data_IF_783498006999
#
_entry.id   IF_783498006999
#
_cell.length_a   1.000
_cell.length_b   1.000
_cell.length_c   1.000
_cell.angle_alpha   90.00
_cell.angle_beta   90.00
_cell.angle_gamma   90.00
#
_symmetry.space_group_name_H-M   'P 1'
#
loop_
_entity.id
_entity.type
_entity.pdbx_description
1 polymer ?
#
# COMPACT_ATOMS: atom_id res chain seq x y z
N UNK A 1 28.09 23.89 11.85
CA UNK A 1 26.75 23.90 12.87
C UNK A 1 26.34 22.66 11.88
N UNK A 2 26.00 21.63 13.03
CA UNK A 2 24.86 20.87 12.38
C UNK A 2 23.73 21.33 12.22
N UNK A 3 23.10 20.76 11.15
CA UNK A 3 22.07 20.99 10.68
C UNK A 3 20.83 20.49 11.21
N UNK A 4 19.88 21.30 11.50
CA UNK A 4 18.59 20.65 12.67
C UNK A 4 18.03 19.68 11.93
N UNK A 5 17.79 19.39 11.00
CA UNK A 5 17.08 18.55 10.53
C UNK A 5 17.62 16.83 10.41
N UNK A 6 18.60 17.21 10.83
CA UNK A 6 19.93 16.13 11.49
C UNK A 6 20.10 15.69 12.90
N UNK A 7 19.25 16.51 13.52
CA UNK A 7 19.36 16.18 15.09
C UNK A 7 17.86 15.60 15.42
N UNK A 8 18.33 14.15 15.50
CA UNK A 8 16.83 13.64 16.29
C UNK A 8 16.28 13.98 17.56
N UNK A 9 16.83 14.98 18.24
CA UNK A 9 15.90 15.35 18.95
C UNK A 9 14.92 16.59 19.17
N UNK A 10 15.20 17.05 17.72
CA UNK A 10 15.08 17.89 17.50
C UNK A 10 13.62 18.05 17.13
N UNK A 11 11.95 18.54 16.94
CA UNK A 11 10.77 18.26 16.83
C UNK A 11 10.37 17.66 14.93
N UNK A 12 10.02 17.17 14.63
CA UNK A 12 9.72 16.68 13.80
C UNK A 12 9.36 18.17 12.31
N UNK A 13 8.58 19.12 12.71
CA UNK A 13 8.28 19.86 12.07
C UNK A 13 9.13 21.27 12.70
N UNK A 14 9.93 21.16 12.87
CA UNK A 14 11.23 21.88 13.04
C UNK A 14 12.79 21.33 12.18
N UNK A 15 12.47 19.90 12.30
CA UNK A 15 13.33 19.43 11.27
C UNK A 15 12.99 19.61 9.39
N UNK A 16 11.38 19.44 9.35
CA UNK A 16 10.85 19.58 8.04
C UNK A 16 11.03 20.89 7.39
N UNK A 17 11.05 22.25 8.21
CA UNK A 17 11.32 23.52 8.38
C UNK A 17 12.76 23.89 7.75
N UNK A 18 13.53 23.44 8.39
CA UNK A 18 15.19 23.24 8.34
C UNK A 18 15.59 23.06 6.65
N UNK A 19 15.38 21.21 6.49
CA UNK A 19 15.27 20.52 5.64
C UNK A 19 14.89 21.43 4.25
N UNK A 20 13.18 21.92 4.30
CA UNK A 20 12.42 22.41 3.21
C UNK A 20 13.13 23.58 2.37
N UNK A 21 14.00 24.36 3.79
CA UNK A 21 14.85 25.77 3.06
C UNK A 21 15.94 25.22 2.96
N UNK A 22 16.65 24.11 2.53
CA UNK A 22 18.20 23.79 2.47
C UNK A 22 17.54 23.60 1.02
N UNK A 23 16.42 23.03 0.27
CA UNK A 23 16.60 21.78 -0.80
C UNK A 23 16.19 22.67 -2.00
N UNK A 24 16.65 22.75 -3.05
CA UNK A 24 16.09 23.63 -4.54
C UNK A 24 15.16 23.18 -4.84
N UNK A 25 14.21 23.89 -5.57
CA UNK A 25 13.53 23.41 -6.66
C UNK A 25 13.66 22.00 -6.94
N UNK A 26 14.88 21.66 -7.84
CA UNK A 26 14.79 20.06 -8.26
C UNK A 26 14.82 19.22 -7.65
N UNK A 27 15.37 19.61 -6.13
CA UNK A 27 15.27 18.43 -5.07
C UNK A 27 14.13 18.42 -4.29
N UNK A 28 13.41 19.26 -4.24
CA UNK A 28 12.10 19.34 -3.78
C UNK A 28 11.16 18.65 -5.09
N UNK A 29 10.96 18.79 -6.07
CA UNK A 29 10.56 18.15 -7.23
C UNK A 29 11.04 16.68 -7.29
N UNK A 30 12.26 16.09 -6.88
CA UNK A 30 13.01 15.01 -6.99
C UNK A 30 11.99 14.09 -6.14
N UNK A 31 11.69 14.79 -4.55
CA UNK A 31 10.93 14.49 -3.87
C UNK A 31 9.79 14.26 -3.70
N UNK A 32 8.89 14.47 -4.36
CA UNK A 32 7.48 14.40 -5.17
C UNK A 32 7.85 13.01 -6.24
N UNK A 33 8.74 12.58 -6.31
CA UNK A 33 9.35 11.17 -7.42
C UNK A 33 8.70 9.93 -6.47
N UNK A 34 8.39 9.03 -7.25
CA UNK A 34 8.47 7.60 -6.99
C UNK A 34 8.82 7.05 -7.95
N UNK A 35 9.95 5.86 -8.05
CA UNK A 35 10.32 5.37 -9.43
C UNK A 35 10.20 3.68 -8.92
N UNK A 36 10.32 2.95 -9.91
CA UNK A 36 10.58 1.69 -9.80
C UNK A 36 11.90 0.85 -10.21
N UNK A 37 12.44 0.03 -8.88
CA UNK A 37 14.14 -0.08 -8.42
C UNK A 37 14.63 -1.43 -9.81
N UNK A 38 13.91 -1.41 -11.02
CA UNK A 38 14.40 -1.50 -12.32
C UNK A 38 15.01 -0.02 -13.28
N UNK A 39 15.12 0.89 -12.75
CA UNK A 39 15.32 2.05 -13.20
C UNK A 39 16.21 2.90 -12.38
N UNK A 40 16.26 2.29 -11.26
CA UNK A 40 17.43 2.52 -9.87
C UNK A 40 19.00 2.67 -10.51
N UNK A 41 19.42 4.04 -10.18
CA UNK A 41 20.73 4.03 -10.51
C UNK A 41 21.46 5.00 -9.82
N UNK A 42 23.41 5.44 -9.97
CA UNK A 42 23.60 6.27 -9.16
C UNK A 42 23.09 7.82 -9.32
N UNK A 43 22.53 7.78 -10.66
CA UNK A 43 22.00 8.91 -11.22
C UNK A 43 20.77 9.10 -10.81
N UNK A 44 19.86 8.23 -10.34
CA UNK A 44 18.67 8.30 -10.21
C UNK A 44 18.25 8.78 -8.71
N UNK A 45 19.64 7.94 -7.61
CA UNK A 45 19.32 7.99 -6.43
C UNK A 45 20.43 9.10 -5.98
N UNK A 46 21.58 9.32 -6.27
CA UNK A 46 22.72 10.16 -5.25
C UNK A 46 22.67 11.63 -6.29
N UNK A 47 22.66 11.62 -7.98
CA UNK A 47 22.66 13.14 -8.30
C UNK A 47 21.08 13.64 -8.66
N UNK A 48 20.27 12.90 -8.39
CA UNK A 48 19.31 13.54 -8.53
C UNK A 48 17.86 13.38 -7.60
N UNK A 49 18.36 12.66 -6.66
CA UNK A 49 17.65 12.45 -5.37
C UNK A 49 16.13 12.34 -5.66
N UNK A 50 15.78 11.09 -6.08
CA UNK A 50 14.77 10.78 -6.63
C UNK A 50 14.19 10.65 -5.06
N UNK A 51 12.99 11.06 -4.58
CA UNK A 51 12.30 10.84 -3.02
C UNK A 51 11.84 9.40 -2.66
N UNK A 52 11.25 8.64 -3.46
CA UNK A 52 11.03 7.17 -3.41
C UNK A 52 11.51 5.97 -4.35
N UNK A 53 11.52 4.41 -3.99
CA UNK A 53 11.64 3.80 -4.84
C UNK A 53 10.38 2.82 -4.06
N UNK A 54 9.67 1.76 -5.39
CA UNK A 54 9.06 0.89 -5.44
C UNK A 54 9.29 -0.58 -6.05
N UNK A 55 8.94 -1.62 -5.82
CA UNK A 55 8.66 -2.84 -6.84
C UNK A 55 7.44 -3.00 -7.23
N UNK A 56 7.27 -3.22 -8.81
CA UNK A 56 5.93 -3.67 -9.53
C UNK A 56 5.66 -5.24 -8.57
N UNK A 57 4.53 -5.35 -9.15
CA UNK A 57 3.82 -6.89 -8.38
C UNK A 57 4.71 -8.04 -9.03
N UNK A 58 5.75 -9.00 -8.95
CA UNK A 58 6.41 -9.92 -9.16
C UNK A 58 8.38 -9.38 -9.45
N UNK A 59 8.30 -7.94 -9.37
CA UNK A 59 9.74 -7.18 -9.50
C UNK A 59 10.70 -7.19 -8.52
N UNK A 60 10.69 -9.07 -8.18
CA UNK A 60 11.99 -9.48 -7.09
C UNK A 60 13.13 -8.88 -7.78
N UNK A 61 14.50 -9.08 -6.32
CA UNK A 61 15.78 -8.42 -7.09
C UNK A 61 16.66 -9.71 -7.69
N UNK A 62 15.91 -10.80 -7.69
CA UNK A 62 15.69 -11.75 -8.84
C UNK A 62 15.01 -12.91 -8.69
N UNK A 63 15.06 -14.18 -9.36
CA UNK A 63 14.03 -15.55 -8.88
C UNK A 63 14.28 -16.08 -7.86
N UNK A 64 13.21 -15.98 -7.11
CA UNK A 64 13.04 -16.13 -5.78
C UNK A 64 13.97 -16.22 -4.71
N UNK A 65 14.21 -14.45 -4.57
CA UNK A 65 15.20 -13.85 -3.81
C UNK A 65 14.58 -14.00 -2.64
N UNK A 66 16.01 -14.56 -1.74
CA UNK A 66 15.53 -14.37 -0.32
C UNK A 66 15.35 -13.19 0.42
N UNK A 67 14.71 -12.97 1.64
CA UNK A 67 14.55 -12.37 2.15
C UNK A 67 15.73 -10.98 2.54
N UNK A 68 17.01 -11.37 3.06
CA UNK A 68 18.26 -11.05 2.74
C UNK A 68 18.52 -10.21 0.95
N UNK A 69 18.43 -11.16 0.56
CA UNK A 69 18.85 -10.84 -1.11
C UNK A 69 17.95 -9.13 -0.97
N UNK A 70 16.67 -9.29 -0.64
CA UNK A 70 15.80 -7.85 -0.77
C UNK A 70 16.66 -6.88 0.44
N UNK A 71 16.22 -7.29 1.83
CA UNK A 71 16.97 -6.71 2.17
C UNK A 71 18.67 -5.67 2.09
N UNK A 72 19.30 -6.27 1.31
CA UNK A 72 20.64 -6.22 0.92
C UNK A 72 20.59 -5.08 -0.62
N UNK A 73 19.20 -5.48 -1.33
CA UNK A 73 19.05 -4.37 -2.25
C UNK A 73 18.51 -3.06 -1.70
N UNK A 74 17.81 -3.02 -0.69
CA UNK A 74 17.42 -1.84 -0.29
C UNK A 74 18.33 -0.54 0.19
N UNK A 75 18.98 -1.56 1.11
CA UNK A 75 20.20 -0.56 1.89
C UNK A 75 21.26 -0.26 0.83
N UNK A 76 21.32 -0.61 -0.52
CA UNK A 76 22.11 -0.40 -1.63
C UNK A 76 21.86 0.74 -1.76
N UNK A 77 20.38 0.63 -2.26
CA UNK A 77 19.95 2.11 -2.81
C UNK A 77 19.92 2.80 -1.76
N UNK A 78 19.77 2.74 -0.94
CA UNK A 78 19.41 3.75 0.77
C UNK A 78 21.33 4.43 0.59
N UNK A 79 22.42 3.35 0.60
CA UNK A 79 23.41 4.36 0.67
C UNK A 79 23.85 5.41 -0.53
N UNK A 80 23.00 4.86 -1.85
CA UNK A 80 22.85 5.86 -3.05
C UNK A 80 22.64 7.13 -2.89
N UNK A 81 21.05 7.01 -2.19
CA UNK A 81 20.67 8.02 -1.49
C UNK A 81 21.45 8.90 -0.82
N UNK A 82 21.79 8.37 0.34
CA UNK A 82 22.37 9.15 1.23
C UNK A 82 24.09 10.18 0.74
N UNK A 83 24.35 9.46 -0.20
CA UNK A 83 25.54 10.18 -1.00
C UNK A 83 25.25 11.06 -2.40
N UNK A 84 23.49 11.52 -1.81
CA UNK A 84 23.20 12.87 -2.34
C UNK A 84 23.75 14.60 -1.60
N UNK A 85 23.65 15.38 -1.97
CA UNK A 85 23.74 16.43 -1.33
C UNK A 85 23.21 16.79 0.10
N UNK A 86 22.27 16.68 0.19
CA UNK A 86 21.52 16.56 1.56
C UNK A 86 21.57 15.48 1.95
N UNK A 87 21.72 14.45 1.52
CA UNK A 87 21.39 12.95 2.42
C UNK A 87 19.74 12.47 2.93
N UNK A 88 19.33 12.96 1.37
CA UNK A 88 17.66 12.68 2.03
C UNK A 88 17.42 11.30 1.82
N UNK A 89 17.31 10.04 3.18
CA UNK A 89 17.08 8.95 2.40
C UNK A 89 15.51 8.41 1.65
N UNK A 90 15.65 7.41 0.79
CA UNK A 90 14.07 7.20 0.51
C UNK A 90 13.26 6.40 0.95
N UNK A 91 11.76 6.31 0.93
CA UNK A 91 11.09 5.35 1.13
C UNK A 91 11.11 4.28 0.86
N UNK A 92 11.13 3.02 0.52
CA UNK A 92 10.61 2.21 -0.36
C UNK A 92 9.37 1.66 -0.02
N UNK A 93 8.33 1.42 -1.11
CA UNK A 93 6.96 1.09 -1.11
C UNK A 93 7.02 -0.36 -2.06
N UNK A 94 5.99 -1.22 -1.49
CA UNK A 94 5.79 -2.40 -1.81
C UNK A 94 4.00 -3.09 -1.59
N UNK A 95 3.46 -3.65 -2.11
CA UNK A 95 2.13 -4.30 -2.61
C UNK A 95 2.54 -5.39 -1.34
N UNK A 96 2.40 -5.14 0.06
CA UNK A 96 1.94 -5.99 1.29
C UNK A 96 0.66 -6.15 1.38
N UNK A 97 -0.17 -6.91 0.52
CA UNK A 97 -1.76 -6.91 0.92
C UNK A 97 -2.12 -7.76 1.40
N UNK A 98 -1.21 -8.87 1.21
CA UNK A 98 -2.06 -10.24 2.37
C UNK A 98 -1.05 -10.96 3.10
N UNK A 99 0.16 -9.68 3.27
CA UNK A 99 0.60 -10.49 3.70
C UNK A 99 2.36 -10.19 3.13
N UNK A 100 3.89 -10.40 3.23
CA UNK A 100 4.44 -9.45 2.17
C UNK A 100 4.61 -10.45 0.95
N UNK A 101 3.68 -10.51 0.14
CA UNK A 101 3.04 -11.35 -0.50
C UNK A 101 3.59 -11.42 -2.23
N UNK A 102 4.90 -10.74 -2.27
CA UNK A 102 6.10 -10.32 -3.42
C UNK A 102 7.70 -11.38 -3.03
N UNK A 103 7.61 -11.28 -2.00
CA UNK A 103 8.65 -12.02 -1.15
C UNK A 103 8.80 -13.53 -1.14
N UNK A 104 9.49 -14.64 -1.32
CA UNK A 104 9.72 -15.73 -1.80
C UNK A 104 9.81 -16.42 -0.56
N UNK A 105 8.62 -17.19 0.06
CA UNK A 105 8.66 -17.60 1.64
C UNK A 105 7.85 -16.83 2.81
N UNK A 106 7.90 -15.84 2.23
CA UNK A 106 7.14 -14.75 2.92
C UNK A 106 5.21 -15.69 3.71
N UNK A 107 5.03 -15.51 4.66
CA UNK A 107 3.48 -15.76 5.01
C UNK A 107 2.48 -15.24 4.24
N UNK A 108 1.85 -15.95 3.82
CA UNK A 108 0.58 -15.36 2.72
C UNK A 108 -0.80 -15.75 3.41
N UNK A 109 -1.36 -14.36 4.14
CA UNK A 109 -2.70 -14.47 4.44
C UNK A 109 -4.03 -14.51 3.53
N UNK A 110 -5.01 -14.73 3.81
CA UNK A 110 -6.42 -14.91 2.84
C UNK A 110 -6.65 -13.54 2.80
N UNK A 111 -6.73 -13.29 1.41
CA UNK A 111 -7.37 -11.89 0.78
C UNK A 111 -8.39 -11.28 1.63
N UNK A 112 -8.82 -9.90 1.58
CA UNK A 112 -9.29 -9.00 2.38
C UNK A 112 -11.41 -9.48 2.39
N UNK A 113 -11.48 -10.15 1.07
CA UNK A 113 -13.10 -10.93 1.06
C UNK A 113 -12.88 -12.02 2.30
N UNK A 114 -12.05 -12.76 2.43
CA UNK A 114 -11.90 -13.91 3.30
C UNK A 114 -11.35 -13.25 4.74
N UNK A 115 -11.11 -12.17 5.40
CA UNK A 115 -10.72 -11.40 6.36
C UNK A 115 -12.33 -11.07 6.50
N UNK A 116 -12.92 -10.20 5.74
CA UNK A 116 -13.93 -9.80 5.52
C UNK A 116 -14.97 -10.43 6.55
N UNK A 117 -15.27 -12.11 5.63
CA UNK A 117 -15.87 -12.54 5.93
C UNK A 117 -15.78 -13.58 7.79
N UNK A 118 -14.69 -13.07 8.25
CA UNK A 118 -13.97 -13.72 9.49
C UNK A 118 -14.90 -12.40 10.70
N UNK A 119 -15.28 -11.11 10.13
CA UNK A 119 -15.79 -10.18 11.03
C UNK A 119 -14.87 -10.09 12.31
N UNK A 120 -13.07 -10.21 12.44
CA UNK A 120 -12.28 -10.49 13.38
C UNK A 120 -11.42 -9.36 13.50
N UNK A 121 -11.97 -7.68 13.98
CA UNK A 121 -10.94 -6.75 14.23
C UNK A 121 -9.27 -6.95 14.56
N UNK A 122 -9.55 -8.09 15.42
CA UNK A 122 -8.32 -8.02 16.05
C UNK A 122 -7.37 -9.08 15.71
N UNK A 123 -8.11 -9.86 14.77
CA UNK A 123 -7.57 -10.86 13.99
C UNK A 123 -6.71 -10.06 12.62
N UNK A 124 -7.34 -9.33 12.05
CA UNK A 124 -6.82 -8.14 11.00
C UNK A 124 -5.76 -7.20 11.55
N UNK A 125 -5.81 -6.97 12.86
CA UNK A 125 -4.98 -5.97 13.39
C UNK A 125 -3.53 -6.85 13.49
N UNK A 126 -3.66 -8.36 14.00
CA UNK A 126 -2.58 -8.95 14.03
C UNK A 126 -1.92 -9.40 13.17
N UNK A 127 -2.89 -9.50 11.68
CA UNK A 127 -2.02 -9.89 10.76
C UNK A 127 -1.30 -8.81 10.04
N UNK A 128 -1.89 -7.77 10.10
CA UNK A 128 -0.91 -6.32 10.20
C UNK A 128 0.78 -6.32 10.60
N UNK A 129 0.76 -6.42 12.11
CA UNK A 129 1.49 -6.58 12.82
C UNK A 129 2.85 -7.65 12.06
N UNK A 130 2.40 -8.76 12.17
CA UNK A 130 2.86 -9.79 11.32
C UNK A 130 3.12 -9.41 10.47
N UNK A 131 2.89 -8.45 9.42
CA UNK A 131 2.60 -8.35 7.57
C UNK A 131 4.24 -7.33 7.62
N UNK A 132 3.64 -5.98 8.91
CA UNK A 132 4.69 -5.22 9.25
C UNK A 132 6.07 -5.70 9.54
N UNK A 133 6.16 -7.03 10.20
CA UNK A 133 7.72 -7.35 10.45
C UNK A 133 8.14 -8.02 9.35
N UNK A 134 7.21 -8.96 9.14
CA UNK A 134 7.82 -9.44 7.40
C UNK A 134 8.43 -8.54 6.33
N UNK A 135 8.22 -7.12 6.25
CA UNK A 135 8.15 -5.81 5.42
C UNK A 135 9.64 -5.78 5.86
N UNK A 136 9.18 -4.95 7.18
CA UNK A 136 10.65 -4.82 7.65
C UNK A 136 12.02 -5.71 7.37
N UNK A 137 11.79 -6.97 7.88
CA UNK A 137 12.79 -7.88 7.46
C UNK A 137 13.35 -7.47 5.71
N UNK A 138 12.70 -7.35 5.15
CA UNK A 138 13.50 -6.96 3.91
C UNK A 138 13.83 -6.00 3.58
N UNK A 139 14.06 -4.78 4.90
CA UNK A 139 14.37 -3.70 4.50
C UNK A 139 13.27 -2.50 4.07
N UNK A 140 12.33 -2.55 3.49
CA UNK A 140 11.09 -1.98 3.32
C UNK A 140 10.37 -1.09 4.15
N UNK A 141 9.95 -0.34 4.02
CA UNK A 141 9.52 1.15 5.01
C UNK A 141 7.54 0.93 4.82
N UNK A 142 7.54 0.85 4.09
CA UNK A 142 6.09 1.37 3.37
C UNK A 142 5.19 0.11 2.48
N UNK A 143 3.99 -0.30 3.07
CA UNK A 143 3.09 -1.27 2.24
C UNK A 143 2.27 -0.21 1.87
N UNK A 144 1.74 -0.57 0.53
CA UNK A 144 0.84 -0.56 0.52
C UNK A 144 -0.58 -0.83 0.56
N UNK A 145 -0.87 -0.63 1.57
CA UNK A 145 -2.14 -1.68 2.37
C UNK A 145 -2.98 -0.74 3.32
N UNK A 146 -3.82 -0.61 3.59
CA UNK A 146 -5.52 -1.31 3.24
C UNK A 146 -5.77 -1.08 1.92
N UNK A 147 -6.20 -1.76 1.35
CA UNK A 147 -7.45 -1.69 0.08
C UNK A 147 -8.87 -1.81 0.95
N UNK A 148 -9.08 -0.17 1.11
CA UNK A 148 -10.61 -0.14 1.84
C UNK A 148 -11.69 0.17 1.01
N UNK A 149 -11.53 -0.51 -0.53
CA UNK A 149 -12.82 -0.39 -1.25
C UNK A 149 -13.72 -1.11 -0.79
N UNK A 150 -15.00 -0.53 -1.24
CA UNK A 150 -16.31 -1.03 -1.10
C UNK A 150 -16.62 -1.44 -1.97
N UNK A 151 -16.53 -2.74 -2.67
CA UNK A 151 -16.65 -3.40 -3.08
C UNK A 151 -18.11 -3.84 -3.70
N UNK A 152 -18.79 -3.17 -4.88
CA UNK A 152 -20.44 -2.98 -4.87
C UNK A 152 -20.80 -3.86 -6.25
N UNK A 153 -19.81 -3.96 -6.92
CA UNK A 153 -20.32 -5.11 -8.01
C UNK A 153 -19.20 -5.97 -8.26
N UNK A 154 -19.29 -7.47 -7.39
CA UNK A 154 -18.31 -8.62 -8.03
C UNK A 154 -17.47 -9.14 -8.96
N UNK A 155 -18.42 -8.40 -10.35
CA UNK A 155 -17.27 -8.69 -11.46
C UNK A 155 -16.25 -7.60 -11.74
N UNK A 156 -16.06 -6.92 -10.81
CA UNK A 156 -14.46 -6.01 -10.36
C UNK A 156 -13.51 -7.01 -10.16
N UNK A 157 -12.45 -7.24 -11.15
CA UNK A 157 -11.60 -7.97 -10.80
C UNK A 157 -10.44 -7.76 -9.56
N UNK A 158 -10.99 -6.63 -9.17
CA UNK A 158 -9.88 -6.35 -7.83
C UNK A 158 -10.95 -6.48 -6.32
N UNK A 159 -12.52 -7.36 -6.52
CA UNK A 159 -13.46 -7.46 -5.59
C UNK A 159 -12.90 -7.61 -4.37
N UNK A 160 -11.60 -8.78 -4.69
CA UNK A 160 -11.17 -10.22 -3.69
C UNK A 160 -10.20 -8.84 -2.27
N UNK A 161 -9.85 -7.98 -3.32
CA UNK A 161 -9.32 -6.99 -2.15
C UNK A 161 -9.71 -5.97 -1.04
N UNK A 162 -11.44 -6.34 -1.38
CA UNK A 162 -12.36 -5.74 -0.83
C UNK A 162 -12.87 -6.52 0.49
N UNK A 163 -12.45 -6.20 1.46
CA UNK A 163 -13.35 -6.90 2.48
C UNK A 163 -14.70 -7.16 2.89
N UNK A 164 -15.69 -5.92 2.09
CA UNK A 164 -17.24 -6.28 2.22
C UNK A 164 -17.63 -4.96 1.39
N UNK A 165 -18.97 -5.77 0.67
CA UNK A 165 -20.03 -4.87 -0.15
C UNK A 165 -20.55 -3.61 1.27
N UNK A 166 -20.06 -4.23 2.40
CA UNK A 166 -20.93 -2.80 3.61
C UNK A 166 -20.08 -2.41 3.73
N UNK A 167 -19.90 -0.85 3.94
CA UNK A 167 -18.94 -0.23 4.50
C UNK A 167 -18.76 -0.36 6.10
N UNK A 168 -19.72 -0.91 6.99
CA UNK A 168 -19.54 -0.56 8.46
C UNK A 168 -18.67 -2.37 8.81
N UNK A 169 -18.49 -3.15 8.16
CA UNK A 169 -17.55 -4.26 7.97
C UNK A 169 -16.21 -4.03 7.44
N UNK A 170 -16.22 -2.39 6.28
CA UNK A 170 -14.83 -2.43 6.08
C UNK A 170 -14.48 -1.04 6.95
N UNK A 171 -15.03 -0.66 7.43
CA UNK A 171 -14.58 0.35 8.39
C UNK A 171 -14.23 -0.50 9.52
N UNK A 172 -15.02 -1.44 10.16
CA UNK A 172 -14.52 -2.57 11.41
C UNK A 172 -12.88 -2.93 11.46
N UNK A 173 -12.24 -3.24 9.88
CA UNK A 173 -11.89 -3.73 9.13
C UNK A 173 -10.51 -2.93 8.94
N UNK A 174 -10.51 -1.39 8.87
CA UNK A 174 -9.37 -0.76 9.06
C UNK A 174 -8.50 -0.89 10.06
N UNK A 175 -8.72 -1.57 11.64
CA UNK A 175 -7.69 -2.14 12.11
C UNK A 175 -6.26 -2.47 11.88
N UNK A 176 -6.10 -3.18 10.48
CA UNK A 176 -5.01 -2.99 9.87
C UNK A 176 -4.06 -2.25 9.81
N UNK A 177 -4.08 -1.05 9.69
CA UNK A 177 -3.41 0.27 9.85
C UNK A 177 -2.54 0.36 10.94
N UNK A 178 -3.46 -0.16 12.56
CA UNK A 178 -3.23 0.13 13.69
C UNK A 178 -2.14 -1.10 13.83
N UNK A 179 -2.05 -2.73 12.78
CA UNK A 179 -1.42 -3.26 13.04
C UNK A 179 -0.43 -3.08 12.70
N UNK A 180 -0.23 -2.31 11.04
CA UNK A 180 1.13 -1.97 10.15
C UNK A 180 2.09 -1.15 10.78
N UNK A 181 1.24 0.31 11.56
CA UNK A 181 1.73 1.51 12.11
C UNK A 181 2.12 1.21 13.21
N UNK A 182 1.37 0.49 14.12
CA UNK A 182 0.97 0.46 15.41
C UNK A 182 -0.34 1.51 16.22
N UNK A 183 -0.46 1.48 17.51
CA UNK A 183 -1.63 2.42 17.61
C UNK A 183 -1.23 3.76 18.41
N UNK A 184 -1.51 4.66 17.91
CA UNK A 184 -1.80 6.03 18.21
C UNK A 184 -1.82 6.01 19.69
N UNK A 185 -1.35 7.23 20.39
CA UNK A 185 -1.42 7.35 21.81
C UNK A 185 -2.68 8.00 21.98
N UNK A 186 -2.95 8.48 22.93
CA UNK A 186 -4.96 8.97 22.83
C UNK A 186 -4.94 10.10 22.60
N UNK A 187 -3.58 11.66 22.90
CA UNK A 187 -3.49 12.54 22.45
C UNK A 187 -2.71 12.58 21.09
N UNK A 188 -2.65 11.67 20.13
CA UNK A 188 -2.25 12.06 19.10
C UNK A 188 -3.07 12.92 18.25
N UNK A 189 -2.45 13.93 17.44
CA UNK A 189 -2.97 14.72 16.68
C UNK A 189 -3.70 14.28 15.67
N UNK A 190 -5.36 14.30 15.63
CA UNK A 190 -5.78 13.93 14.00
C UNK A 190 -5.63 13.99 12.98
N UNK A 191 -5.85 13.29 12.26
CA UNK A 191 -4.50 12.95 10.96
C UNK A 191 -3.22 13.68 10.36
N UNK A 192 -2.70 13.51 11.91
CA UNK A 192 -1.04 13.43 11.83
C UNK A 192 -0.67 12.20 11.12
N UNK A 193 0.30 11.62 10.82
CA UNK A 193 1.09 10.19 10.47
C UNK A 193 1.37 9.91 11.38
N UNK A 194 1.26 8.53 11.81
CA UNK A 194 2.12 8.04 12.95
C UNK A 194 2.59 6.85 12.51
N UNK A 195 3.79 6.22 13.22
CA UNK A 195 4.02 5.20 13.57
C UNK A 195 5.03 4.85 14.74
N UNK A 196 4.47 3.90 15.46
CA UNK A 196 5.33 3.46 16.92
C UNK A 196 6.35 2.88 16.99
N UNK A 197 6.86 1.93 15.91
CA UNK A 197 8.44 1.30 16.10
C UNK A 197 8.84 1.64 15.11
N UNK A 198 10.02 2.34 14.36
CA UNK A 198 10.90 2.02 13.47
C UNK A 198 11.39 0.59 12.84
N UNK A 199 11.19 -0.41 13.93
CA UNK A 199 11.55 -1.39 14.20
C UNK A 199 10.96 -2.56 13.25
N UNK A 200 9.90 -2.24 14.30
CA UNK A 200 8.34 -3.33 13.91
C UNK A 200 7.24 -3.21 13.20
N UNK A 201 7.19 -1.71 12.89
CA UNK A 201 6.05 -1.11 11.95
C UNK A 201 6.24 -1.05 10.69
N UNK A 202 5.45 -0.68 9.20
CA UNK A 202 5.89 -0.08 8.34
C UNK A 202 4.55 1.11 7.92
N UNK A 203 4.91 2.02 7.79
CA UNK A 203 3.43 2.95 7.06
C UNK A 203 2.85 1.96 6.20
N UNK A 204 1.61 2.32 6.47
CA UNK A 204 0.47 1.86 5.85
C UNK A 204 -0.11 2.88 4.80
N UNK A 205 -1.13 2.51 4.01
CA UNK A 205 -1.45 3.49 2.67
C UNK A 205 -3.07 2.56 2.44
N UNK A 206 -4.08 3.88 2.83
CA UNK A 206 -5.24 3.46 2.56
C UNK A 206 -5.71 3.79 1.09
N UNK A 207 -6.18 2.99 0.38
CA UNK A 207 -6.46 2.88 -1.16
C UNK A 207 -7.80 2.13 -1.37
N UNK A 208 -8.33 2.63 -2.65
CA UNK A 208 -7.51 3.78 -3.27
C UNK A 208 -8.70 5.25 -3.57
N UNK A 209 -8.15 6.01 -3.00
CA UNK A 209 -9.11 7.21 -2.82
C UNK A 209 -9.68 7.73 -4.20
N UNK A 210 -10.71 8.14 -4.25
CA UNK A 210 -12.25 7.42 -3.72
C UNK A 210 -13.37 6.74 -4.54
N UNK A 211 -13.87 5.61 -4.42
CA UNK A 211 -14.91 5.00 -5.56
C UNK A 211 -14.40 4.09 -5.99
N UNK A 212 -13.15 3.58 -6.04
CA UNK A 212 -12.46 2.82 -6.79
C UNK A 212 -13.62 1.10 -7.16
N UNK A 213 -14.23 1.21 -5.57
CA UNK A 213 -15.35 -0.13 -5.24
C UNK A 213 -16.54 0.02 -5.69
N UNK A 214 -16.78 1.32 -6.66
CA UNK A 214 -17.85 1.32 -6.95
C UNK A 214 -18.40 1.98 -8.63
N UNK A 215 -17.63 1.27 -9.39
CA UNK A 215 -17.55 1.53 -10.76
C UNK A 215 -18.66 0.79 -11.29
N UNK A 216 -19.06 1.63 -12.40
CA UNK A 216 -19.83 1.21 -13.49
C UNK A 216 -19.72 -0.27 -13.90
N UNK A 217 -20.54 -1.12 -13.47
CA UNK A 217 -20.71 -2.66 -14.22
C UNK A 217 -19.60 -3.12 -13.74
N UNK A 218 -18.65 -2.29 -12.54
CA UNK A 218 -17.30 -3.27 -11.89
C UNK A 218 -16.39 -3.18 -12.71
N UNK A 219 -16.30 -2.28 -14.11
CA UNK A 219 -15.20 -2.22 -14.78
C UNK A 219 -13.77 -1.39 -14.19
N UNK A 220 -12.80 -2.31 -14.03
CA UNK A 220 -11.37 -1.27 -13.36
C UNK A 220 -11.37 -0.33 -13.76
N UNK A 221 -10.64 0.45 -13.29
CA UNK A 221 -10.58 2.00 -13.26
C UNK A 221 -11.96 2.39 -14.06
N UNK A 222 -12.56 2.09 -14.27
CA UNK A 222 -14.14 2.42 -14.77
C UNK A 222 -14.62 3.98 -14.05
N UNK A 223 -15.82 4.61 -14.41
CA UNK A 223 -16.05 5.72 -14.03
C UNK A 223 -17.13 4.98 -12.56
N UNK A 224 -17.31 5.22 -11.30
CA UNK A 224 -17.87 5.27 -10.50
C UNK A 224 -19.58 6.57 -10.30
N UNK A 225 -20.37 5.74 -10.46
CA UNK A 225 -21.81 6.96 -11.11
C UNK A 225 -22.62 6.84 -9.78
N UNK A 226 -22.60 7.82 -8.53
CA UNK A 226 -22.77 7.92 -7.68
C UNK A 226 -23.28 9.13 -6.80
N UNK A 227 -24.39 9.97 -6.11
CA UNK A 227 -24.73 11.06 -5.46
C UNK A 227 -23.21 11.01 -4.98
N UNK A 228 -23.15 12.47 -4.59
CA UNK A 228 -22.09 12.76 -3.29
C UNK A 228 -22.21 12.04 -1.76
N UNK A 229 -23.42 12.35 -1.72
CA UNK A 229 -24.18 11.28 -0.59
C UNK A 229 -23.74 9.60 -0.29
N UNK A 230 -23.77 9.39 -1.65
CA UNK A 230 -23.70 7.51 -1.41
C UNK A 230 -22.07 7.56 -1.34
N UNK A 231 -20.76 8.85 -2.74
CA UNK A 231 -19.43 8.62 -2.06
C UNK A 231 -19.61 8.61 -0.79
N UNK A 232 -20.05 9.43 -0.14
CA UNK A 232 -19.44 9.85 1.16
C UNK A 232 -20.04 8.65 2.38
N UNK A 233 -21.46 8.21 2.31
CA UNK A 233 -21.87 7.34 3.22
C UNK A 233 -21.68 5.74 2.53
N UNK A 234 -21.14 5.98 1.62
CA UNK A 234 -20.10 4.40 1.07
C UNK A 234 -19.01 4.18 0.95
N UNK A 235 -18.59 4.93 0.25
CA UNK A 235 -17.12 4.64 -0.29
C UNK A 235 -16.09 5.90 0.03
N UNK A 236 -16.04 6.60 0.80
CA UNK A 236 -15.41 7.54 2.08
C UNK A 236 -15.29 7.07 3.20
N UNK A 237 -16.58 5.97 3.38
CA UNK A 237 -16.43 5.71 5.21
C UNK A 237 -16.00 5.34 5.45
N UNK A 238 -14.92 4.78 4.75
CA UNK A 238 -13.50 4.01 5.81
C UNK A 238 -12.40 5.14 6.14
N UNK A 239 -12.49 6.39 5.26
CA UNK A 239 -10.95 6.72 5.62
C UNK A 239 -10.98 7.67 6.97
N UNK A 240 -11.97 8.35 7.10
CA UNK A 240 -11.79 8.67 8.54
C UNK A 240 -11.39 8.33 9.24
N UNK A 241 -11.82 6.71 9.90
CA UNK A 241 -11.28 5.81 10.23
C UNK A 241 -9.74 5.18 10.59
N UNK A 242 -9.12 5.33 8.99
CA UNK A 242 -7.65 5.16 8.98
C UNK A 242 -6.90 5.91 9.23
N UNK A 243 -7.43 7.66 8.71
CA UNK A 243 -6.88 9.18 9.40
C UNK A 243 -7.03 9.20 10.82
N UNK A 244 -7.78 8.71 11.85
CA UNK A 244 -8.21 8.67 12.82
C UNK A 244 -7.04 7.55 13.61
N UNK A 245 -6.64 6.70 12.94
CA UNK A 245 -5.34 5.96 13.32
C UNK A 245 -4.27 6.09 12.52
N UNK A 246 -4.19 7.28 12.11
CA UNK A 246 -2.34 7.90 11.70
C UNK A 246 -2.46 7.34 10.49
N UNK A 247 -3.41 6.74 9.70
CA UNK A 247 -2.67 6.22 8.47
C UNK A 247 -1.63 7.45 7.89
N UNK A 248 -0.01 7.08 6.91
CA UNK A 248 0.80 7.65 6.89
C UNK A 248 0.42 8.40 5.16
N UNK A 249 -0.11 7.65 4.58
CA UNK A 249 -0.10 7.72 3.11
C UNK A 249 -1.95 7.17 2.57
N UNK A 250 -2.13 8.28 1.65
CA UNK A 250 -3.29 7.77 0.87
C UNK A 250 -2.99 7.61 -0.34
N UNK A 251 -3.51 6.63 -1.05
CA UNK A 251 -3.40 6.45 -2.53
C UNK A 251 -4.72 6.68 -3.52
N UNK A 252 -4.43 7.72 -4.58
CA UNK A 252 -5.43 8.05 -5.61
C UNK A 252 -5.67 7.14 -6.52
N UNK A 253 -6.88 6.65 -6.65
CA UNK A 253 -7.74 5.67 -7.53
C UNK A 253 -7.47 6.40 -8.98
N UNK A 254 -7.11 5.42 -10.12
CA UNK A 254 -7.24 5.18 -10.80
C UNK A 254 -9.09 5.51 -11.38
N UNK A 255 -10.66 5.68 -11.11
CA UNK A 255 -11.43 5.79 -11.37
C UNK A 255 -11.65 7.04 -11.47
N UNK A 256 -12.64 7.10 -12.23
CA UNK A 256 -13.71 8.46 -12.18
C UNK A 256 -14.82 8.91 -11.11
N UNK A 257 -14.91 9.81 -10.84
CA UNK A 257 -16.74 10.14 -10.01
C UNK A 257 -17.29 10.94 -10.98
N UNK A 258 -18.42 10.48 -11.60
CA UNK A 258 -19.17 11.06 -12.38
C UNK A 258 -18.61 11.85 -13.42
N UNK A 259 -17.35 10.98 -13.76
CA UNK A 259 -16.80 11.54 -15.38
C UNK A 259 -15.47 12.60 -15.08
N UNK A 260 -15.18 12.46 -14.26
CA UNK A 260 -13.83 13.49 -13.02
C UNK A 260 -12.83 12.53 -12.96
N UNK A 261 -11.68 12.75 -13.23
CA UNK A 261 -10.60 12.17 -13.23
C UNK A 261 -9.98 12.28 -11.49
N UNK A 262 -9.81 11.19 -11.15
CA UNK A 262 -9.39 11.24 -9.32
C UNK A 262 -8.10 11.98 -9.08
N UNK A 263 -7.25 11.31 -10.02
CA UNK A 263 -6.05 11.80 -9.96
C UNK A 263 -6.03 13.32 -10.51
N UNK A 264 -6.99 14.15 -10.83
CA UNK A 264 -6.47 15.58 -11.31
C UNK A 264 -8.32 15.98 -10.28
N UNK A 265 -8.57 15.41 -9.54
CA UNK A 265 -9.79 16.09 -8.44
C UNK A 265 -9.31 16.91 -7.73
N UNK A 266 -9.04 18.57 -7.46
CA UNK A 266 -9.19 18.93 -6.50
C UNK A 266 -10.01 18.93 -5.42
N UNK A 267 -10.87 18.99 -5.85
CA UNK A 267 -12.06 19.08 -5.01
C UNK A 267 -11.86 17.55 -3.84
N UNK A 268 -11.99 16.66 -4.12
CA UNK A 268 -11.71 15.45 -3.71
C UNK A 268 -10.18 15.09 -2.87
N UNK A 269 -9.02 15.63 -3.94
CA UNK A 269 -7.84 15.56 -2.96
C UNK A 269 -7.42 16.52 -2.09
N UNK A 270 -7.55 17.44 -2.25
CA UNK A 270 -7.74 18.74 -1.49
C UNK A 270 -8.47 19.11 -0.70
N UNK A 271 -10.01 19.75 -1.20
CA UNK A 271 -10.68 20.44 -0.48
C UNK A 271 -11.52 19.35 0.43
N UNK A 272 -11.74 18.08 0.17
CA UNK A 272 -12.46 16.79 1.04
C UNK A 272 -11.05 16.40 1.85
N UNK A 273 -10.37 15.32 1.25
CA UNK A 273 -9.13 14.51 1.62
C UNK A 273 -8.16 15.55 2.89
N UNK A 274 -7.21 16.60 2.34
CA UNK A 274 -6.39 17.16 3.12
C UNK A 274 -7.56 18.28 3.91
N UNK A 275 -8.71 18.66 3.51
CA UNK A 275 -9.31 20.06 4.04
C UNK A 275 -10.55 19.48 4.77
N UNK A 276 -11.54 18.48 4.83
CA UNK A 276 -12.55 18.31 5.31
C UNK A 276 -12.31 17.13 6.04
N UNK A 277 -11.15 16.12 5.96
CA UNK A 277 -10.76 14.86 6.33
C UNK A 277 -9.55 15.22 7.07
N UNK A 278 -8.79 16.27 7.32
CA UNK A 278 -7.75 16.63 7.83
C UNK A 278 -6.04 16.04 7.81
N UNK A 279 -6.41 15.32 6.97
CA UNK A 279 -5.17 14.32 6.41
C UNK A 279 -3.86 15.30 6.37
N UNK A 280 -2.79 14.84 7.51
CA UNK A 280 -1.71 15.61 7.07
C UNK A 280 -0.24 14.85 6.56
N UNK A 281 -1.02 13.35 6.12
CA UNK A 281 -0.03 12.67 5.66
C UNK A 281 0.28 12.76 4.05
N UNK A 282 0.96 11.99 3.12
CA UNK A 282 1.19 12.55 1.83
C UNK A 282 0.26 12.01 1.22
N UNK A 283 -0.23 11.91 -0.36
CA UNK A 283 -1.22 11.62 -1.23
C UNK A 283 0.04 11.12 -2.75
N UNK A 284 -0.42 9.40 -2.35
CA UNK A 284 0.42 8.87 -3.25
C UNK A 284 -0.46 8.45 -4.95
N UNK A 285 0.10 9.21 -6.17
CA UNK A 285 -0.66 8.24 -7.41
C UNK A 285 -0.29 6.74 -7.49
N UNK A 286 -1.95 6.19 -8.11
CA UNK A 286 -1.55 4.67 -8.29
C UNK A 286 -0.26 5.07 -9.39
N UNK A 287 0.05 3.77 -9.69
CA UNK A 287 1.06 3.29 -10.90
C UNK A 287 0.76 3.97 -12.16
N UNK A 288 1.44 4.89 -12.91
CA UNK A 288 1.10 5.67 -14.13
C UNK A 288 -0.43 6.76 -13.97
N UNK A 289 -0.55 6.78 -12.79
CA UNK A 289 -2.43 7.03 -12.62
C UNK A 289 -2.50 8.22 -13.66
N UNK A 290 -1.38 9.45 -12.83
CA UNK A 290 -1.62 10.65 -14.08
C UNK A 290 -1.90 10.71 -15.33
N UNK A 291 -0.96 9.73 -15.90
CA UNK A 291 -0.88 9.29 -17.33
C UNK A 291 -2.13 8.76 -17.85
N UNK A 292 -3.13 8.74 -17.59
CA UNK A 292 -4.13 8.00 -17.79
C UNK A 292 -5.30 9.11 -17.85
N UNK A 293 -4.71 10.37 -17.23
CA UNK A 293 -5.67 11.74 -17.82
C UNK A 293 -5.45 11.91 -19.26
N UNK A 294 -4.77 11.15 -19.81
CA UNK A 294 -5.05 11.76 -21.15
C UNK A 294 -5.05 10.48 -21.95
N UNK A 295 -5.44 10.32 -23.31
CA UNK A 295 -5.78 9.37 -24.62
C UNK A 295 -5.19 9.71 -25.75
N UNK A 296 -4.50 9.12 -26.03
CA UNK A 296 -3.15 8.37 -25.37
C UNK A 296 -2.57 8.21 -24.37
N UNK A 297 -2.73 6.93 -23.03
CA UNK A 297 -1.81 7.29 -21.95
C UNK A 297 -0.48 8.41 -22.03
N UNK A 298 -0.55 8.87 -21.31
CA UNK A 298 0.65 10.30 -20.89
C UNK A 298 1.10 10.82 -22.35
N UNK A 299 0.10 11.11 -23.41
CA UNK A 299 0.44 11.87 -24.53
C UNK A 299 0.57 12.86 -24.66
N UNK A 300 0.44 13.90 -23.49
CA UNK A 300 0.57 15.10 -23.00
C UNK A 300 0.73 14.89 -21.33
N UNK A 301 2.13 14.83 -21.33
CA UNK A 301 2.54 13.90 -20.14
C UNK A 301 3.09 15.32 -19.16
N UNK A 302 3.04 17.03 -19.74
CA UNK A 302 3.03 18.21 -18.88
C UNK A 302 2.00 18.47 -18.75
N UNK A 303 1.12 18.17 -19.40
CA UNK A 303 -0.79 18.48 -18.67
C UNK A 303 -0.97 17.65 -17.55
N UNK A 304 -0.63 16.00 -17.50
CA UNK A 304 -0.85 15.56 -16.52
C UNK A 304 -0.39 15.52 -15.46
N UNK A 305 0.90 15.92 -15.46
CA UNK A 305 1.66 16.59 -14.08
C UNK A 305 1.27 17.73 -13.63
N UNK A 306 0.80 19.04 -14.59
CA UNK A 306 0.30 20.07 -13.81
C UNK A 306 -1.16 19.69 -13.66
N UNK A 307 -1.71 18.61 -13.80
CA UNK A 307 -3.27 18.88 -13.30
C UNK A 307 -3.08 18.20 -12.03
N UNK A 308 -2.52 17.16 -11.92
CA UNK A 308 -2.27 16.14 -10.56
C UNK A 308 -1.64 16.87 -9.77
N UNK A 309 -0.38 17.46 -9.67
CA UNK A 309 0.31 18.40 -8.62
C UNK A 309 -1.00 19.44 -8.49
N UNK A 310 -1.53 20.02 -8.94
CA UNK A 310 -2.35 21.16 -8.92
C UNK A 310 -3.68 20.50 -8.12
N UNK A 311 -3.91 19.52 -8.07
CA UNK A 311 -5.30 18.73 -7.43
C UNK A 311 -4.83 18.49 -6.06
N UNK A 312 -3.59 17.92 -5.99
CA UNK A 312 -3.22 17.99 -4.64
C UNK A 312 -2.48 16.89 -4.40
N UNK A 313 -1.68 16.29 -5.45
CA UNK A 313 -1.19 15.27 -5.22
C UNK A 313 0.09 15.09 -5.02
N UNK A 314 1.29 14.44 -4.16
CA UNK A 314 2.05 15.04 -3.26
C UNK A 314 3.38 14.37 -3.75
N UNK A 315 3.41 13.09 -3.95
CA UNK A 315 4.05 12.04 -5.10
C UNK A 315 3.36 11.55 -5.75
N UNK A 316 4.05 11.18 -6.86
CA UNK A 316 3.83 10.85 -8.41
C UNK A 316 4.33 9.46 -8.53
N UNK A 317 3.94 8.08 -8.71
CA UNK A 317 4.33 7.15 -8.71
C UNK A 317 4.84 6.55 -10.86
N UNK A 318 5.70 7.39 -11.09
CA UNK A 318 6.48 7.89 -12.63
C UNK A 318 6.45 6.44 -13.46
N UNK A 319 6.62 5.11 -12.53
CA UNK A 319 7.72 4.33 -12.58
C UNK A 319 9.22 4.80 -13.62
N UNK A 320 8.93 5.01 -14.22
CA UNK A 320 10.27 4.49 -15.44
C UNK A 320 10.70 6.01 -15.80
N UNK A 321 9.51 7.02 -16.31
CA UNK A 321 9.88 8.36 -16.82
C UNK A 321 10.67 9.24 -15.92
N UNK A 322 11.53 9.12 -14.81
CA UNK A 322 11.83 10.17 -13.91
C UNK A 322 12.62 11.45 -14.15
N UNK A 323 13.40 11.36 -14.91
CA UNK A 323 13.99 12.48 -15.91
C UNK A 323 13.40 13.56 -16.16
N UNK A 324 12.49 12.94 -16.90
CA UNK A 324 11.16 13.70 -17.54
C UNK A 324 10.21 14.36 -16.68
N UNK A 325 9.64 13.44 -16.13
CA UNK A 325 8.73 13.84 -14.58
C UNK A 325 9.51 15.29 -14.09
N UNK A 326 11.06 15.11 -14.15
CA UNK A 326 11.52 16.21 -12.97
C UNK A 326 11.75 17.50 -14.32
N UNK A 327 11.97 17.36 -15.28
CA UNK A 327 12.37 18.50 -15.99
C UNK A 327 10.62 19.18 -16.59
N UNK A 328 9.40 18.18 -16.63
CA UNK A 328 8.41 18.82 -16.94
C UNK A 328 7.91 19.66 -15.68
N UNK A 329 8.02 19.47 -14.63
CA UNK A 329 7.87 19.62 -12.46
C UNK A 329 8.63 20.74 -12.76
N UNK A 330 9.74 20.98 -12.77
CA UNK A 330 10.41 22.00 -12.56
C UNK A 330 10.21 23.26 -13.86
N UNK A 331 9.93 22.99 -15.06
CA UNK A 331 9.37 23.67 -15.89
C UNK A 331 8.23 24.32 -15.64
N UNK A 332 6.97 23.71 -15.18
CA UNK A 332 5.66 23.99 -14.76
C UNK A 332 5.90 24.87 -13.87
N UNK A 333 6.61 25.09 -12.60
CA UNK A 333 6.80 25.83 -11.62
C UNK A 333 7.17 27.38 -11.99
N UNK A 334 8.69 26.94 -13.38
CA UNK A 334 9.38 28.31 -13.59
C UNK A 334 9.00 29.10 -14.46
N UNK A 335 7.22 28.86 -14.96
CA UNK A 335 6.17 29.31 -15.98
C UNK A 335 5.26 29.48 -14.80
N UNK A 336 5.36 29.66 -13.32
CA UNK A 336 4.33 29.63 -12.78
C UNK A 336 2.84 29.39 -12.90
N UNK A 337 2.95 27.62 -13.65
CA UNK A 337 1.81 27.07 -13.89
C UNK A 337 1.39 26.20 -12.25
N UNK A 338 2.46 25.75 -11.77
CA UNK A 338 2.28 25.83 -10.93
C UNK A 338 2.77 26.32 -9.85
N UNK A 339 2.29 26.51 -8.76
CA UNK A 339 3.01 27.14 -7.25
C UNK A 339 3.58 27.13 -6.48
N UNK A 340 4.79 27.65 -6.24
CA UNK A 340 6.07 27.17 -5.43
C UNK A 340 5.64 26.64 -3.30
N UNK A 341 4.06 27.35 -3.29
CA UNK A 341 3.74 26.85 -2.06
C UNK A 341 2.98 25.43 -2.41
N UNK A 342 2.70 25.39 -3.63
CA UNK A 342 1.95 23.81 -3.74
C UNK A 342 3.12 22.28 -3.63
N UNK A 343 4.42 22.62 -4.41
CA UNK A 343 5.60 21.85 -4.12
C UNK A 343 5.99 21.72 -2.76
N UNK A 344 5.88 23.23 -1.81
CA UNK A 344 6.28 23.15 -0.43
C UNK A 344 5.23 22.53 0.35
N UNK A 345 4.22 22.51 -0.13
CA UNK A 345 3.41 21.29 0.47
C UNK A 345 3.43 19.73 0.53
N UNK A 346 3.80 19.99 -1.05
CA UNK A 346 4.03 18.20 -1.37
C UNK A 346 4.55 18.17 -0.84
N UNK A 347 6.14 18.37 -0.19
CA UNK A 347 7.42 18.14 -0.01
C UNK A 347 7.38 18.21 2.02
N UNK A 348 6.24 19.13 2.30
CA UNK A 348 6.65 19.03 3.56
C UNK A 348 5.87 17.81 4.14
N UNK A 349 4.81 17.15 3.66
CA UNK A 349 3.90 15.95 4.04
C UNK A 349 4.81 15.21 4.01
N UNK A 350 5.59 14.89 2.72
CA UNK A 350 6.56 13.56 2.60
C UNK A 350 7.92 13.50 3.28
N UNK A 351 8.29 14.93 3.80
CA UNK A 351 9.49 15.03 4.95
C UNK A 351 8.77 14.55 6.26
N UNK A 352 8.01 15.22 6.57
CA UNK A 352 7.34 14.75 7.79
C UNK A 352 6.80 13.15 7.55
N UNK A 353 6.49 12.37 6.92
CA UNK A 353 6.30 11.00 7.22
C UNK A 353 7.70 10.64 6.68
N UNK A 354 8.47 11.29 6.30
CA UNK A 354 9.82 10.09 6.38
C UNK A 354 10.91 10.57 7.68
N UNK A 355 10.58 11.77 8.33
CA UNK A 355 11.10 12.29 9.69
C UNK A 355 10.18 11.00 11.22
N UNK A 356 9.10 10.78 10.50
CA UNK A 356 8.17 9.80 11.56
C UNK A 356 8.67 8.52 11.41
N UNK A 357 8.75 8.18 10.31
CA UNK A 357 9.18 6.86 9.52
C UNK A 357 10.44 6.28 10.35
N UNK A 358 11.37 7.32 10.77
CA UNK A 358 12.68 7.38 11.31
C UNK A 358 13.84 7.17 10.46
N UNK A 359 13.59 6.85 9.13
CA UNK A 359 14.27 6.59 8.11
C UNK A 359 15.64 7.71 7.62
N UNK A 360 15.78 8.77 8.42
CA UNK A 360 16.70 9.89 8.83
C UNK A 360 17.74 8.83 9.57
N UNK A 361 17.32 8.28 10.67
CA UNK A 361 18.33 7.40 12.02
C UNK A 361 18.44 6.59 12.07
N UNK A 362 17.27 5.55 10.83
CA UNK A 362 17.52 4.06 10.99
C UNK A 362 17.34 4.19 9.07
N UNK A 363 18.38 4.54 8.64
CA UNK A 363 18.09 4.03 6.96
C UNK A 363 18.15 2.92 6.20
N UNK A 364 18.83 1.76 7.01
CA UNK A 364 19.40 0.46 6.78
C UNK A 364 18.23 -0.75 7.56
N UNK A 365 18.20 -2.05 6.63
CA UNK A 365 17.65 -2.74 6.81
C UNK A 365 18.19 -3.31 8.96
N UNK A 366 17.36 -4.58 9.35
CA UNK A 366 18.24 -5.10 10.31
C UNK A 366 18.12 -6.41 10.31
N UNK A 367 19.10 -7.06 10.11
CA UNK A 367 19.55 -8.46 9.48
C UNK A 367 18.91 -9.41 11.04
N UNK A 368 18.64 -8.97 12.37
CA UNK A 368 17.97 -9.91 13.44
C UNK A 368 16.56 -9.91 12.84
N UNK A 369 15.76 -9.39 11.90
CA UNK A 369 14.31 -9.83 11.72
C UNK A 369 14.47 -11.00 10.65
N UNK A 370 15.57 -11.72 9.71
CA UNK A 370 15.57 -11.85 8.95
C UNK A 370 14.69 -13.36 9.01
N UNK A 371 14.71 -13.76 10.37
CA UNK A 371 14.26 -15.11 10.75
C UNK A 371 12.83 -15.07 11.15
N UNK A 372 12.08 -13.44 10.93
CA UNK A 372 10.27 -13.88 10.98
C UNK A 372 10.03 -13.69 10.00
N UNK A 373 10.63 -14.06 8.80
CA UNK A 373 9.72 -14.10 7.23
C UNK A 373 9.47 -15.31 6.99
N UNK A 374 8.08 -15.55 6.93
CA UNK A 374 7.30 -16.75 6.95
C UNK A 374 7.44 -17.98 8.79
N UNK A 375 7.98 -17.18 9.98
CA UNK A 375 8.00 -17.75 10.76
C UNK A 375 6.39 -18.67 10.91
N UNK A 376 6.88 -19.65 12.06
CA UNK A 376 5.88 -20.49 12.17
C UNK A 376 4.60 -19.88 13.19
N UNK A 377 5.00 -18.97 13.76
CA UNK A 377 3.88 -17.80 14.45
C UNK A 377 2.87 -17.21 13.39
N UNK A 378 3.42 -16.62 12.64
CA UNK A 378 2.83 -16.05 11.45
C UNK A 378 1.80 -17.02 10.17
N UNK A 379 2.61 -18.58 10.48
CA UNK A 379 1.87 -18.80 9.59
C UNK A 379 0.96 -19.45 10.25
N UNK A 380 0.91 -19.81 11.37
CA UNK A 380 -0.39 -20.36 12.47
C UNK A 380 -1.36 -19.50 12.64
N UNK A 381 -1.36 -17.92 12.98
CA UNK A 381 -1.94 -16.75 12.51
C UNK A 381 -2.55 -16.81 11.32
N UNK A 382 -1.90 -17.02 9.45
CA UNK A 382 -2.62 -17.05 8.62
C UNK A 382 -3.17 -18.25 8.46
N UNK A 383 -3.07 -19.68 9.15
CA UNK A 383 -4.06 -20.57 9.61
C UNK A 383 -5.34 -20.22 10.00
N UNK A 384 -5.00 -19.72 11.27
CA UNK A 384 -6.44 -19.33 12.43
C UNK A 384 -6.64 -18.42 10.86
N UNK A 385 -6.93 -17.07 10.47
CA UNK A 385 -7.37 -16.69 9.03
C UNK A 385 -8.31 -17.29 8.53
N UNK A 386 -7.57 -18.26 7.84
CA UNK A 386 -8.20 -19.28 6.88
C UNK A 386 -9.12 -19.89 7.59
N UNK A 387 -8.92 -20.83 8.73
CA UNK A 387 -10.10 -21.30 9.72
C UNK A 387 -11.73 -20.35 9.73
N UNK A 388 -11.32 -19.17 9.74
CA UNK A 388 -12.56 -18.24 10.34
C UNK A 388 -13.28 -17.64 9.18
N UNK A 389 -12.44 -17.48 8.16
CA UNK A 389 -12.93 -17.33 6.54
C UNK A 389 -13.29 -18.22 6.04
N UNK A 390 -13.75 -19.36 6.76
CA UNK A 390 -14.20 -20.33 5.87
C UNK A 390 -16.24 -20.07 6.05
N UNK A 391 -16.81 -19.87 4.84
CA UNK A 391 -18.46 -19.60 5.25
C UNK A 391 -18.99 -21.06 4.40
N UNK A 392 -19.89 -22.10 5.38
CA UNK A 392 -20.23 -22.96 5.52
C UNK A 392 -21.55 -22.66 4.74
N UNK A 393 -21.66 -22.86 3.27
CA UNK A 393 -23.13 -22.88 2.72
C UNK A 393 -23.88 -23.86 2.59
N UNK A 394 -23.31 -25.33 2.67
CA UNK A 394 -24.52 -26.53 2.48
C UNK A 394 -23.64 -27.44 3.48
N UNK A 395 -24.51 -28.21 4.68
CA UNK A 395 -23.88 -29.14 5.63
C UNK A 395 -24.66 -30.22 5.21
N UNK A 396 -25.27 -30.74 4.21
CA UNK A 396 -25.74 -32.05 4.14
C UNK A 396 -26.68 -32.18 2.91
N UNK A 397 -27.41 -33.02 2.33
CA UNK A 397 -28.77 -32.79 1.33
C UNK A 397 -29.64 -32.99 2.19
N UNK A 398 -30.29 -32.79 3.11
CA UNK A 398 -31.42 -33.45 3.97
C UNK A 398 -30.86 -32.21 5.10
N UNK A 399 -32.00 -31.71 5.72
CA UNK A 399 -31.75 -31.10 7.00
C UNK A 399 -31.75 -31.72 8.33
N UNK A 400 -31.78 -33.26 7.82
CA UNK A 400 -31.21 -34.30 9.34
C UNK A 400 -30.17 -34.79 9.08
N UNK A 401 -29.60 -34.80 7.90
CA UNK A 401 -27.73 -35.14 7.79
C UNK A 401 -26.79 -33.81 7.72
N UNK A 402 -26.12 -34.17 8.45
CA UNK A 402 -24.99 -33.37 8.16
C UNK A 402 -23.73 -34.16 7.60
N UNK A 403 -22.57 -33.65 6.87
CA UNK A 403 -21.55 -34.01 6.14
C UNK A 403 -20.46 -33.75 7.07
N UNK A 404 -19.99 -32.60 7.83
CA UNK A 404 -19.13 -31.99 8.28
C UNK A 404 -19.41 -31.63 9.83
N UNK A 405 -17.92 -32.23 10.62
CA UNK A 405 -17.01 -32.69 10.24
C UNK A 405 -16.67 -33.49 9.66
N UNK A 406 -16.03 -34.00 8.92
CA UNK A 406 -15.31 -35.57 8.60
C UNK A 406 -14.43 -36.19 9.22
N UNK A 407 -14.97 -37.09 9.85
CA UNK A 407 -14.19 -38.34 10.66
C UNK A 407 -12.80 -38.32 10.23
N UNK A 408 -11.79 -38.49 11.37
CA UNK A 408 -10.51 -38.45 11.08
C UNK A 408 -9.76 -40.04 10.89
N UNK A 409 -10.65 -41.13 11.07
CA UNK A 409 -9.95 -42.47 11.07
C UNK A 409 -10.71 -43.37 9.87
N UNK A 410 -11.42 -42.52 8.84
CA UNK A 410 -11.73 -42.97 7.81
C UNK A 410 -10.67 -43.94 6.98
N UNK A 411 -11.14 -45.20 6.69
CA UNK A 411 -10.45 -46.31 6.38
C UNK A 411 -9.44 -45.75 4.50
N UNK A 412 -10.02 -44.60 3.71
CA UNK A 412 -9.87 -43.96 2.98
C UNK A 412 -10.48 -42.81 2.86
N UNK A 413 -9.90 -41.89 1.84
CA UNK A 413 -10.78 -40.77 1.43
C UNK A 413 -9.82 -39.98 -0.32
N UNK A 414 -10.96 -39.77 -0.74
CA UNK A 414 -10.30 -38.95 -1.74
C UNK A 414 -10.76 -37.32 -1.82
N UNK A 415 -9.25 -37.20 -2.09
CA UNK A 415 -8.98 -35.51 -2.31
C UNK A 415 -8.64 -35.66 -4.24
N UNK A 416 -9.72 -34.51 -4.79
CA UNK A 416 -9.98 -34.62 -5.71
C UNK A 416 -10.15 -32.80 -6.20
N UNK A 417 -9.92 -32.70 -7.33
CA UNK A 417 -10.20 -31.07 -7.85
C UNK A 417 -8.57 -30.45 -8.66
N UNK A 418 -8.74 -29.50 -9.07
CA UNK A 418 -7.67 -28.61 -9.78
C UNK A 418 -7.07 -27.86 -8.66
N UNK A 419 -8.06 -27.44 -7.59
CA UNK A 419 -7.60 -26.56 -6.46
C UNK A 419 -6.59 -27.37 -5.44
N UNK A 420 -6.62 -28.74 -4.99
CA UNK A 420 -6.63 -29.89 -4.36
C UNK A 420 -5.30 -29.56 -4.19
N UNK A 421 -3.99 -29.79 -4.93
CA UNK A 421 -2.83 -29.51 -4.76
C UNK A 421 -2.29 -28.51 -5.59
N UNK A 422 -2.30 -26.96 -5.68
CA UNK A 422 -1.99 -25.72 -6.09
C UNK A 422 -1.81 -24.54 -5.15
N UNK A 423 -0.64 -24.63 -4.71
CA UNK A 423 -0.29 -23.21 -3.72
C UNK A 423 -0.66 -21.72 -4.54
N UNK A 424 -0.64 -21.91 -5.89
CA UNK A 424 -0.62 -20.77 -6.57
C UNK A 424 -2.12 -20.31 -6.27
N UNK A 425 -2.86 -21.04 -7.43
CA UNK A 425 -4.69 -21.43 -6.87
C UNK A 425 -5.18 -20.89 -5.34
N UNK A 426 -4.80 -21.37 -4.82
CA UNK A 426 -5.17 -21.24 -3.15
C UNK A 426 -4.95 -19.84 -2.86
N UNK A 427 -3.81 -19.22 -3.59
CA UNK A 427 -3.20 -17.93 -2.53
C UNK A 427 -4.20 -16.95 -3.56
N UNK A 428 -3.89 -17.29 -4.91
CA UNK A 428 -4.70 -16.03 -6.18
C UNK A 428 -3.91 -14.87 -6.54
N UNK A 429 -4.41 -14.01 -6.95
CA UNK A 429 -4.04 -12.47 -7.55
C UNK A 429 -2.84 -12.02 -6.48
N UNK A 430 -1.69 -11.28 -7.13
CA UNK A 430 -0.66 -10.53 -6.01
C UNK A 430 0.03 -11.69 -4.74
N UNK A 431 0.49 -12.63 -5.58
CA UNK A 431 1.09 -14.28 -5.13
C UNK A 431 2.58 -14.14 -5.72
N UNK A 432 3.87 -13.29 -5.10
CA UNK A 432 4.98 -13.49 -6.23
C UNK A 432 5.02 -12.75 -6.95
N UNK A 433 4.22 -12.78 -8.22
CA UNK A 433 3.71 -12.20 -9.45
C UNK A 433 2.21 -11.37 -9.47
N UNK A 434 2.38 -10.17 -10.03
CA UNK A 434 1.10 -9.50 -9.83
C UNK A 434 -0.08 -9.82 -10.19
N UNK A 435 -0.23 -11.11 -11.22
CA UNK A 435 -1.66 -12.04 -11.24
C UNK A 435 -1.53 -12.75 -10.79
N UNK A 436 -0.54 -13.44 -9.71
CA UNK A 436 -0.59 -14.34 -9.27
C UNK A 436 -0.05 -15.52 -10.21
N UNK A 437 -0.13 -17.16 -9.74
CA UNK A 437 0.71 -17.85 -10.69
C UNK A 437 0.25 -19.20 -10.32
N UNK A 438 0.53 -20.71 -11.14
CA UNK A 438 -0.32 -21.95 -10.94
C UNK A 438 1.21 -22.44 -10.11
N UNK A 439 0.25 -23.48 -9.22
CA UNK A 439 1.66 -24.64 -9.26
C UNK A 439 2.50 -24.08 -7.82
N UNK A 440 3.51 -24.78 -7.32
CA UNK A 440 4.22 -24.57 -6.48
C UNK A 440 5.16 -23.44 -6.36
N UNK A 441 4.86 -22.01 -6.23
CA UNK A 441 5.19 -20.98 -6.17
C UNK A 441 5.72 -19.88 -5.33
N UNK A 442 5.88 -20.61 -4.00
CA UNK A 442 6.14 -20.43 -2.75
C UNK A 442 6.31 -21.26 -2.08
N UNK A 443 6.98 -21.06 -0.65
CA UNK A 443 6.99 -22.36 0.44
C UNK A 443 5.68 -22.35 0.92
N UNK A 444 5.15 -23.54 1.42
CA UNK A 444 4.10 -23.91 1.91
C UNK A 444 4.11 -25.23 2.23
N UNK A 445 3.12 -26.07 3.52
CA UNK A 445 2.37 -26.92 3.14
C UNK A 445 1.19 -26.48 3.33
N UNK A 446 0.12 -27.30 1.73
CA UNK A 446 -0.80 -27.47 1.81
C UNK A 446 -1.54 -28.52 2.96
N UNK A 447 -2.06 -28.35 4.09
CA UNK A 447 -3.12 -28.94 4.80
C UNK A 447 -4.29 -28.35 4.66
N UNK A 448 -4.72 -29.35 3.75
CA UNK A 448 -6.02 -30.30 3.30
C UNK A 448 -7.20 -29.09 4.41
N UNK A 449 -7.45 -27.60 3.91
CA UNK A 449 -8.45 -26.71 4.15
C UNK A 449 -9.76 -26.99 3.37
N UNK A 450 -10.47 -27.79 3.05
CA UNK A 450 -11.70 -27.61 2.40
C UNK A 450 -12.27 -26.89 2.41
N UNK A 451 -11.93 -25.90 1.26
CA UNK A 451 -12.33 -24.84 0.68
C UNK A 451 -13.10 -25.43 -0.51
N UNK A 452 -14.20 -26.01 -0.62
CA UNK A 452 -14.70 -26.60 -1.32
C UNK A 452 -16.06 -26.36 -1.62
N UNK A 453 -16.59 -25.89 -2.55
CA UNK A 453 -17.97 -25.77 -2.69
C UNK A 453 -18.07 -27.23 -3.16
N UNK A 454 -19.04 -27.72 -2.32
CA UNK A 454 -19.78 -29.30 -2.74
C UNK A 454 -20.67 -28.79 -3.84
N UNK A 455 -21.02 -29.19 -4.89
CA UNK A 455 -22.38 -28.91 -5.24
C UNK A 455 -23.35 -30.13 -4.42
#
# INVERSE_FOLDING_TARGET
>A
ERPLYKDASAPVEARVRDLLGRMTLREKAAQMAQIERTVVSPRALAELAAGSVLNAGGSAPRDRASPADWARMVDDMQRLALSSRLAVPILYGTDAVHGHNNVFGATVFPHNVGLGASRDAELVRKIGEATALEVRATGIHWAFAPCVAVCRDPRWGRCYESYSEDPEIVRSLTMIVTGLQGQPPADHPHGYPFLASVRDNVLACAKHFVGDGGTYKGINEGNAICSPDDLERIHTKPYPDCIAQGVATVMASYSQWNGEPLHASRHLLTDVLKGKLGFEGFVVSDWEGIDRLCEPRGSDYRYCVAQSVNAGMDMIMIPHRFEKFLEDLVFLVETGEISMSRIDDAVERILRVKFISGVFEHPFSDPSLLDVVGCKEHRLLAREAVRKSLVLLKNGKKQSETFLPLAKNAKRILVAGTHADNIGYQCGGWTIAWHGDSGKITLGKQKLSFAGICR
#
